data_IF_619436761306
#
_entry.id   IF_619436761306
#
_cell.length_a   1.000
_cell.length_b   1.000
_cell.length_c   1.000
_cell.angle_alpha   90.00
_cell.angle_beta   90.00
_cell.angle_gamma   90.00
#
_symmetry.space_group_name_H-M   'P 1'
#
loop_
_entity.id
_entity.type
_entity.pdbx_description
1 polymer ?
#
# COMPACT_ATOMS: atom_id res chain seq x y z
N UNK A 1 -19.77 34.01 17.95
CA UNK A 1 -18.19 32.89 17.24
C UNK A 1 -18.94 31.60 17.60
N UNK A 2 -19.49 30.94 16.88
CA UNK A 2 -20.39 29.81 17.49
C UNK A 2 -19.19 28.41 17.64
N UNK A 3 -19.24 28.07 18.58
CA UNK A 3 -17.79 27.03 19.17
C UNK A 3 -19.56 25.71 18.79
N UNK A 4 -18.57 25.32 17.41
CA UNK A 4 -19.65 24.04 16.92
C UNK A 4 -19.22 22.78 17.93
N UNK A 5 -19.65 22.96 19.18
CA UNK A 5 -19.50 21.44 20.10
C UNK A 5 -19.52 19.98 18.81
N UNK A 6 -18.65 19.60 18.41
CA UNK A 6 -18.86 17.98 17.97
C UNK A 6 -18.83 17.34 18.71
N UNK A 7 -20.22 17.16 18.93
CA UNK A 7 -21.00 16.01 19.69
C UNK A 7 -20.45 14.80 18.90
N UNK A 8 -19.43 13.93 19.56
CA UNK A 8 -18.95 12.99 19.41
C UNK A 8 -20.41 11.59 19.81
N UNK A 9 -20.05 10.98 18.63
CA UNK A 9 -20.89 9.95 18.80
C UNK A 9 -20.85 8.63 19.80
N UNK A 10 -19.97 8.46 20.09
CA UNK A 10 -19.08 7.00 20.45
C UNK A 10 -19.19 7.62 22.18
N UNK A 11 -19.83 6.83 23.11
CA UNK A 11 -19.34 7.26 24.58
C UNK A 11 -18.32 6.81 25.37
N UNK A 12 -17.14 6.26 24.10
CA UNK A 12 -15.52 5.66 24.67
C UNK A 12 -14.83 7.23 23.95
N UNK A 13 -15.02 8.06 23.38
CA UNK A 13 -14.41 9.38 22.34
C UNK A 13 -13.83 9.02 20.89
N UNK A 14 -14.27 9.85 20.10
CA UNK A 14 -13.91 9.30 18.64
C UNK A 14 -12.55 8.16 18.50
N UNK A 15 -12.95 7.28 18.11
CA UNK A 15 -11.60 6.51 17.96
C UNK A 15 -10.79 7.37 16.92
N UNK A 16 -10.22 8.07 16.75
CA UNK A 16 -9.00 8.98 16.22
C UNK A 16 -7.80 7.68 16.77
N UNK A 17 -7.06 7.54 15.03
CA UNK A 17 -5.81 6.43 15.17
C UNK A 17 -4.72 7.89 16.04
N UNK A 18 -4.02 6.69 16.95
CA UNK A 18 -2.97 7.56 18.00
C UNK A 18 -1.73 8.21 16.86
N UNK A 19 -1.99 7.86 15.90
CA UNK A 19 -0.96 8.71 14.87
C UNK A 19 -1.12 9.00 13.75
N UNK A 20 -0.65 10.39 13.29
CA UNK A 20 -0.93 10.75 11.86
C UNK A 20 -1.09 9.69 10.82
N UNK A 21 -1.78 9.37 9.91
CA UNK A 21 -0.84 8.53 8.68
C UNK A 21 -0.04 9.46 7.44
N UNK A 22 1.07 8.19 7.48
CA UNK A 22 2.16 9.49 6.71
C UNK A 22 1.29 10.35 5.39
N UNK A 23 2.30 11.07 4.86
CA UNK A 23 1.42 12.47 4.25
C UNK A 23 1.93 11.47 2.79
N UNK A 24 1.96 10.13 2.22
CA UNK A 24 2.47 9.78 1.48
C UNK A 24 1.29 9.44 0.61
N UNK A 25 0.27 9.66 0.11
CA UNK A 25 -1.17 9.86 -0.44
C UNK A 25 -1.08 8.51 -1.20
N UNK A 26 -0.84 7.44 -0.89
CA UNK A 26 -0.02 6.46 -2.19
C UNK A 26 0.76 6.57 -2.42
N UNK A 27 1.77 7.64 -2.51
CA UNK A 27 2.05 8.22 -3.84
C UNK A 27 3.78 7.55 -2.93
N UNK A 28 3.96 6.48 -3.37
CA UNK A 28 5.32 5.66 -3.12
C UNK A 28 6.33 5.03 -4.43
N UNK A 29 7.56 5.66 -4.64
CA UNK A 29 8.24 5.46 -6.27
C UNK A 29 8.28 4.05 -6.48
N UNK A 30 7.96 2.99 -5.45
CA UNK A 30 8.21 1.71 -4.96
C UNK A 30 6.75 0.97 -5.67
N UNK A 31 5.85 1.35 -5.40
CA UNK A 31 4.25 1.29 -4.97
C UNK A 31 4.06 1.77 -6.73
N UNK A 32 4.05 3.27 -6.89
CA UNK A 32 3.76 3.31 -8.56
C UNK A 32 4.55 2.66 -9.50
N UNK A 33 5.47 2.20 -9.34
CA UNK A 33 6.45 0.64 -9.96
C UNK A 33 6.04 -0.55 -10.46
N UNK A 34 5.84 -0.85 -9.22
CA UNK A 34 4.80 -2.13 -9.13
C UNK A 34 3.40 -1.80 -9.98
N UNK A 35 2.56 -0.99 -10.01
CA UNK A 35 1.57 -0.56 -10.13
C UNK A 35 1.39 -0.56 -12.08
N UNK A 36 2.44 0.17 -12.16
CA UNK A 36 2.57 0.48 -14.29
C UNK A 36 3.17 -0.71 -14.27
N UNK A 37 4.15 -1.45 -13.64
CA UNK A 37 4.57 -2.84 -14.07
C UNK A 37 3.68 -3.53 -14.27
N UNK A 38 2.94 -4.06 -13.37
CA UNK A 38 1.71 -5.19 -13.21
C UNK A 38 0.42 -4.95 -14.55
N UNK A 39 0.71 -3.55 -14.46
CA UNK A 39 -0.69 -3.21 -15.34
C UNK A 39 0.15 -3.57 -16.97
N UNK A 40 1.25 -3.42 -17.12
CA UNK A 40 1.93 -3.93 -18.09
C UNK A 40 2.55 -5.07 -18.79
N UNK A 41 2.58 -5.81 -17.58
CA UNK A 41 3.02 -7.06 -17.86
C UNK A 41 1.88 -7.85 -18.03
N UNK A 42 0.42 -7.45 -17.07
CA UNK A 42 -0.91 -8.18 -17.51
C UNK A 42 -1.33 -7.83 -18.93
N UNK A 43 -0.91 -6.88 -19.55
CA UNK A 43 -1.50 -6.26 -20.98
C UNK A 43 -0.54 -7.27 -22.33
N UNK A 44 0.54 -7.42 -21.42
CA UNK A 44 1.84 -8.02 -22.24
C UNK A 44 0.99 -9.42 -22.24
N UNK A 45 1.19 -10.36 -21.27
CA UNK A 45 0.30 -11.98 -21.31
C UNK A 45 -0.88 -11.37 -21.54
N UNK A 46 -1.82 -10.53 -21.81
CA UNK A 46 -3.49 -11.38 -22.52
C UNK A 46 -3.23 -10.58 -24.16
N UNK A 47 -2.60 -10.13 -24.44
CA UNK A 47 -2.12 -10.16 -25.85
C UNK A 47 -1.46 -10.97 -26.46
N UNK A 48 -0.78 -11.87 -25.70
CA UNK A 48 0.27 -12.74 -25.84
C UNK A 48 -0.91 -14.06 -26.12
N UNK A 49 -1.66 -14.26 -25.20
CA UNK A 49 -2.40 -15.21 -24.99
C UNK A 49 -3.51 -15.09 -26.07
N UNK A 50 -4.14 -13.89 -26.36
CA UNK A 50 -5.20 -13.74 -27.70
C UNK A 50 -4.70 -14.16 -29.35
N UNK A 51 -3.56 -13.66 -29.08
CA UNK A 51 -2.75 -13.86 -30.22
C UNK A 51 -1.74 -15.68 -30.28
N UNK A 52 -1.81 -16.29 -29.32
CA UNK A 52 -1.83 -17.27 -29.54
C UNK A 52 0.15 -17.50 -29.56
N UNK A 53 0.26 -16.59 -28.93
CA UNK A 53 2.10 -16.20 -29.07
C UNK A 53 2.37 -16.57 -27.68
N UNK A 54 2.89 -18.14 -27.48
CA UNK A 54 3.81 -18.28 -26.51
C UNK A 54 4.75 -17.74 -25.82
N UNK A 55 5.79 -17.20 -26.64
CA UNK A 55 7.12 -16.00 -26.12
C UNK A 55 6.92 -15.02 -25.80
N UNK A 56 5.13 -14.60 -26.14
CA UNK A 56 5.12 -13.58 -25.75
C UNK A 56 4.38 -13.32 -24.14
N UNK A 57 3.59 -14.61 -24.34
CA UNK A 57 3.02 -14.21 -22.66
C UNK A 57 3.88 -14.33 -21.48
N UNK A 58 5.14 -15.57 -21.91
CA UNK A 58 6.06 -15.89 -21.27
C UNK A 58 6.86 -14.20 -20.73
N UNK A 59 7.01 -13.35 -21.84
CA UNK A 59 8.00 -12.35 -21.69
C UNK A 59 7.15 -11.22 -20.91
N UNK A 60 5.60 -11.78 -20.80
CA UNK A 60 4.67 -10.60 -19.61
C UNK A 60 5.00 -11.28 -18.44
N UNK A 61 5.02 -12.48 -18.23
CA UNK A 61 5.66 -13.08 -16.61
C UNK A 61 6.75 -12.75 -16.22
N UNK A 62 7.29 -13.05 -16.67
CA UNK A 62 9.18 -12.24 -16.89
C UNK A 62 8.85 -11.00 -16.46
N UNK A 63 8.13 -9.98 -17.34
CA UNK A 63 8.23 -8.40 -17.09
C UNK A 63 7.12 -8.37 -15.52
N UNK A 64 6.61 -9.13 -15.14
CA UNK A 64 5.76 -9.13 -13.80
C UNK A 64 6.79 -9.22 -12.58
N UNK A 65 7.37 -10.29 -12.41
CA UNK A 65 8.33 -10.75 -11.38
C UNK A 65 9.31 -9.88 -11.52
N UNK A 66 10.02 -9.62 -12.74
CA UNK A 66 10.63 -8.23 -12.52
C UNK A 66 10.14 -7.16 -11.76
N UNK A 67 9.19 -6.55 -12.05
CA UNK A 67 8.16 -5.48 -11.18
C UNK A 67 8.26 -5.68 -10.00
N UNK A 68 7.91 -6.81 -9.25
CA UNK A 68 8.33 -7.44 -8.01
C UNK A 68 9.12 -7.41 -7.59
N UNK A 69 10.34 -7.96 -7.76
CA UNK A 69 11.34 -7.76 -7.66
C UNK A 69 11.99 -6.73 -7.30
N UNK A 70 12.06 -5.95 -8.16
CA UNK A 70 12.37 -4.29 -8.26
C UNK A 70 11.50 -3.35 -7.17
N UNK A 71 10.74 -3.60 -7.28
CA UNK A 71 9.07 -2.92 -6.45
C UNK A 71 10.07 -3.17 -4.62
N UNK A 72 10.16 -4.73 -4.65
CA UNK A 72 11.05 -4.83 -3.20
C UNK A 72 11.90 -4.19 -3.06
N UNK A 73 12.65 -4.26 -3.94
CA UNK A 73 14.46 -3.77 -3.29
C UNK A 73 13.96 -2.33 -3.66
N UNK A 74 13.38 -1.78 -3.90
CA UNK A 74 12.97 -0.03 -3.70
C UNK A 74 12.53 0.23 -2.05
N UNK A 75 11.35 -0.91 -1.93
CA UNK A 75 10.64 -0.79 -0.65
C UNK A 75 11.55 -0.85 0.16
N UNK A 76 13.01 -1.72 0.28
CA UNK A 76 13.85 -2.22 1.47
C UNK A 76 15.00 -0.98 1.05
N UNK A 77 14.97 -0.06 0.27
CA UNK A 77 15.77 0.86 -0.19
C UNK A 77 15.13 2.47 0.67
N UNK A 78 14.57 2.02 1.01
CA UNK A 78 13.30 3.01 1.55
C UNK A 78 12.43 3.55 0.83
N UNK A 79 12.51 3.67 -0.34
CA UNK A 79 11.18 4.43 -1.80
C UNK A 79 10.01 4.08 -1.87
N UNK A 80 9.66 2.91 -0.27
CA UNK A 80 8.35 2.55 -0.25
C UNK A 80 7.87 2.98 0.60
N UNK A 81 6.63 2.72 1.40
CA UNK A 81 6.27 3.53 2.76
C UNK A 81 6.55 2.55 4.21
N UNK A 82 7.00 3.92 4.65
CA UNK A 82 7.04 3.06 5.91
C UNK A 82 6.49 2.41 6.74
N UNK A 83 7.56 1.37 7.61
CA UNK A 83 6.41 0.27 7.91
C UNK A 83 5.29 1.36 8.79
N UNK A 84 4.07 0.76 9.16
CA UNK A 84 3.48 1.80 9.98
C UNK A 84 4.14 1.22 11.66
N UNK A 85 3.46 2.28 12.80
CA UNK A 85 3.89 2.25 13.60
C UNK A 85 3.52 1.37 14.91
N UNK A 86 4.13 0.25 14.90
CA UNK A 86 3.51 -0.80 16.22
C UNK A 86 2.93 -0.23 17.00
N UNK A 87 1.58 -0.08 17.49
CA UNK A 87 1.10 -0.08 19.09
C UNK A 87 1.19 -0.79 20.00
N UNK A 88 2.14 -0.98 20.67
CA UNK A 88 2.27 -1.61 22.02
C UNK A 88 0.91 -1.87 22.77
N UNK A 89 0.16 -2.91 22.66
CA UNK A 89 -0.66 -3.14 23.86
C UNK A 89 -0.45 -2.73 25.07
N UNK A 90 0.43 -2.92 25.81
CA UNK A 90 0.90 -2.44 27.13
C UNK A 90 0.14 -1.22 27.94
N UNK A 91 0.17 -0.65 27.22
CA UNK A 91 -0.69 1.03 27.59
C UNK A 91 -2.20 0.46 27.83
N UNK A 92 -3.36 -0.61 27.14
CA UNK A 92 -4.60 -0.38 27.16
C UNK A 92 -4.76 -1.20 28.62
N UNK A 93 -3.88 -1.72 29.37
CA UNK A 93 -4.21 -2.72 30.66
C UNK A 93 -4.38 -1.97 31.69
N UNK A 94 -3.61 -0.88 31.76
CA UNK A 94 -3.90 0.43 32.71
C UNK A 94 -5.16 1.18 32.74
N UNK A 95 -5.98 1.05 31.92
CA UNK A 95 -6.88 1.98 31.88
C UNK A 95 -8.50 0.83 32.13
N UNK A 96 -8.31 -0.24 32.51
CA UNK A 96 -9.07 -1.02 32.89
C UNK A 96 -8.98 -1.45 34.24
N UNK A 97 -8.46 -0.68 34.97
CA UNK A 97 -8.53 -1.24 36.71
C UNK A 97 -8.28 -0.17 37.42
#
# INVERSE_FOLDING_TARGET
>A
MSEKSLMLVSEGGDAIPQYVPFHNEGKTTAGWLVCYGLMLAATIVGVGLVAHLTPVWWAGIVVGVLSLVVGGALRAAGLGQPAPHRVDRAGADHIAS
#
